data_IF_022952195246
#
_entry.id   IF_022952195246
#
_cell.length_a   1.000
_cell.length_b   1.000
_cell.length_c   1.000
_cell.angle_alpha   90.00
_cell.angle_beta   90.00
_cell.angle_gamma   90.00
#
_symmetry.space_group_name_H-M   'P 1'
#
loop_
_entity.id
_entity.type
_entity.pdbx_description
1 polymer ?
#
# COMPACT_ATOMS: atom_id res chain seq x y z
N UNK A 1 15.36 8.63 3.84
CA UNK A 1 16.41 8.21 3.08
C UNK A 1 15.97 8.64 1.44
N UNK A 2 15.00 9.88 1.40
CA UNK A 2 15.06 10.85 -0.11
C UNK A 2 15.41 9.85 -1.05
N UNK A 3 14.49 8.58 -0.86
CA UNK A 3 14.23 7.98 -2.01
C UNK A 3 14.82 6.43 -2.21
N UNK A 4 16.40 6.64 -1.42
CA UNK A 4 17.55 5.66 -1.22
C UNK A 4 16.48 4.24 -0.79
N UNK A 5 16.06 3.25 -1.53
CA UNK A 5 15.94 1.56 -1.30
C UNK A 5 14.42 1.66 -1.54
N UNK A 6 13.70 2.82 -2.29
CA UNK A 6 12.41 2.19 -3.63
C UNK A 6 13.10 2.73 -4.96
N UNK A 7 12.14 2.33 -5.30
CA UNK A 7 11.87 2.31 -7.19
C UNK A 7 10.62 2.03 -7.37
N UNK A 8 10.33 3.20 -8.28
CA UNK A 8 9.20 3.62 -8.99
C UNK A 8 9.00 2.77 -10.18
N UNK A 9 8.10 1.95 -10.14
CA UNK A 9 8.16 1.40 -11.80
C UNK A 9 6.89 1.87 -12.37
N UNK A 10 6.19 2.46 -11.80
CA UNK A 10 5.10 3.69 -13.11
C UNK A 10 5.34 4.81 -13.03
N UNK A 11 4.53 5.59 -13.35
CA UNK A 11 4.26 6.84 -13.53
C UNK A 11 2.90 8.06 -12.94
N UNK A 12 3.11 9.38 -12.49
CA UNK A 12 1.75 9.80 -12.30
C UNK A 12 1.01 9.69 -13.22
N UNK A 13 -0.36 9.71 -12.78
CA UNK A 13 -1.19 9.73 -14.08
C UNK A 13 -1.33 8.22 -14.96
N UNK A 14 -0.83 7.28 -14.66
CA UNK A 14 -0.85 6.10 -14.84
C UNK A 14 -2.54 5.12 -14.60
N UNK A 15 -2.86 4.70 -15.25
CA UNK A 15 -4.00 3.94 -14.70
C UNK A 15 -3.51 2.24 -14.95
N UNK A 16 -3.71 1.94 -13.84
CA UNK A 16 -3.53 0.55 -13.17
C UNK A 16 -4.61 -0.19 -13.14
N UNK A 17 -4.28 -1.67 -12.53
CA UNK A 17 -5.17 -2.46 -12.69
C UNK A 17 -4.72 -3.51 -10.80
N UNK A 18 -5.87 -3.59 -9.99
CA UNK A 18 -5.35 -4.85 -9.19
C UNK A 18 -4.16 -6.16 -9.44
N UNK A 19 -2.84 -6.00 -9.10
CA UNK A 19 -1.57 -7.09 -9.57
C UNK A 19 -0.70 -6.41 -9.87
N UNK A 20 -0.72 -5.36 -10.22
CA UNK A 20 0.35 -4.23 -11.44
C UNK A 20 1.33 -4.22 -10.01
N UNK A 21 3.05 -3.92 -10.25
CA UNK A 21 3.87 -3.45 -9.42
C UNK A 21 3.96 -1.86 -9.27
N UNK A 22 3.51 -1.16 -9.00
CA UNK A 22 3.73 0.21 -8.30
C UNK A 22 5.02 0.46 -8.45
N UNK A 23 5.88 -0.51 -7.64
CA UNK A 23 7.51 0.37 -6.95
C UNK A 23 7.87 -1.04 -6.52
N UNK A 24 8.79 -0.95 -6.12
CA UNK A 24 9.82 -2.13 -5.44
C UNK A 24 10.49 -1.06 -3.88
N UNK A 25 10.60 -1.79 -2.89
CA UNK A 25 11.32 -1.37 -1.56
C UNK A 25 12.76 -3.01 -1.69
N UNK A 26 13.08 -2.06 -0.18
CA UNK A 26 14.44 -2.90 0.14
C UNK A 26 14.07 -2.48 1.51
N UNK A 27 13.38 -3.82 2.13
CA UNK A 27 13.03 -3.96 3.60
C UNK A 27 14.59 -3.59 4.21
N UNK A 28 15.71 -4.13 3.40
CA UNK A 28 17.12 -4.55 4.54
C UNK A 28 17.70 -2.72 4.79
N UNK A 29 17.70 -2.33 3.73
CA UNK A 29 18.14 -0.37 3.30
C UNK A 29 17.35 0.30 4.67
N UNK A 30 15.76 -0.18 5.14
CA UNK A 30 14.75 0.61 5.73
C UNK A 30 15.65 0.11 7.42
N UNK A 31 15.36 -0.69 7.13
CA UNK A 31 15.72 -1.30 9.00
C UNK A 31 17.40 -0.54 9.22
N UNK A 32 17.91 -0.72 8.38
CA UNK A 32 19.60 -0.18 8.64
C UNK A 32 19.69 1.58 9.03
N UNK A 33 18.35 1.93 7.95
CA UNK A 33 17.80 3.60 8.34
C UNK A 33 16.95 3.79 9.94
N UNK A 34 16.91 2.84 10.80
CA UNK A 34 16.47 2.50 11.86
C UNK A 34 14.71 3.09 11.48
N UNK A 35 14.13 2.47 10.25
CA UNK A 35 12.48 2.72 10.59
C UNK A 35 12.21 1.31 10.18
N UNK A 36 10.90 1.40 9.94
CA UNK A 36 9.91 0.48 10.30
C UNK A 36 9.24 0.34 8.57
N UNK A 37 9.09 -1.34 8.62
CA UNK A 37 8.58 -1.32 7.02
C UNK A 37 6.93 -1.66 7.35
N UNK A 38 6.56 -0.79 7.98
CA UNK A 38 5.16 -0.96 8.12
C UNK A 38 4.21 -0.37 6.98
N UNK A 39 3.35 -0.62 6.54
CA UNK A 39 2.58 -0.06 5.27
C UNK A 39 1.30 0.12 5.78
N UNK A 40 1.13 1.56 5.58
CA UNK A 40 -0.10 2.26 6.17
C UNK A 40 -0.95 1.40 4.19
N UNK A 41 -2.60 1.46 4.19
CA UNK A 41 -3.28 1.32 2.97
C UNK A 41 -4.65 2.82 4.01
N UNK A 42 -4.67 3.29 3.46
CA UNK A 42 -5.86 4.83 4.22
C UNK A 42 -6.79 4.53 2.40
N UNK A 43 -8.19 5.08 2.94
CA UNK A 43 -8.85 5.76 2.09
C UNK A 43 -8.92 6.98 2.32
N UNK A 44 -8.48 7.83 1.58
CA UNK A 44 -8.38 8.86 1.45
C UNK A 44 -9.87 9.76 1.03
N UNK A 45 -10.83 9.50 0.35
CA UNK A 45 -12.19 10.07 -0.05
C UNK A 45 -13.23 9.22 1.03
N UNK A 46 -13.30 8.93 2.24
CA UNK A 46 -14.10 8.20 3.16
C UNK A 46 -14.94 8.90 3.14
N UNK A 47 -15.48 10.10 2.95
CA UNK A 47 -16.96 10.64 2.66
C UNK A 47 -17.84 10.38 1.95
N UNK A 48 -16.92 10.11 0.84
CA UNK A 48 -17.88 8.92 -0.38
C UNK A 48 -18.70 7.90 -0.16
N UNK A 49 -18.30 7.51 1.11
CA UNK A 49 -18.59 5.75 1.05
C UNK A 49 -19.18 5.68 2.25
N UNK A 50 -20.36 5.17 2.18
CA UNK A 50 -21.57 4.76 3.93
C UNK A 50 -20.87 4.23 4.81
N UNK A 51 -19.21 3.31 4.23
CA UNK A 51 -18.88 2.60 5.12
C UNK A 51 -17.29 2.24 4.99
N UNK A 52 -16.24 2.57 5.93
CA UNK A 52 -15.11 2.24 5.09
C UNK A 52 -14.44 1.01 6.55
N UNK A 53 -14.04 -0.49 6.18
CA UNK A 53 -14.05 -1.44 7.42
C UNK A 53 -13.03 -2.32 6.92
N UNK A 54 -12.12 -2.96 7.70
CA UNK A 54 -11.04 -3.93 7.61
C UNK A 54 -11.52 -4.80 7.49
N UNK A 55 -11.64 -6.03 6.33
CA UNK A 55 -11.91 -7.42 6.31
C UNK A 55 -11.07 -8.51 6.94
N UNK A 56 -10.08 -8.12 6.54
CA UNK A 56 -8.82 -9.18 7.16
C UNK A 56 -7.88 -9.25 8.66
N UNK A 57 -7.79 -10.03 9.54
CA UNK A 57 -6.95 -9.73 10.91
C UNK A 57 -5.77 -10.77 10.49
N UNK A 58 -5.07 -10.56 11.06
CA UNK A 58 -3.70 -11.46 10.79
C UNK A 58 -2.65 -11.88 9.78
N UNK A 59 -1.93 -12.50 9.01
CA UNK A 59 -1.45 -12.82 7.82
C UNK A 59 -2.50 -12.80 6.76
N UNK A 60 -1.94 -12.18 6.07
CA UNK A 60 -2.53 -11.98 3.98
C UNK A 60 -1.76 -12.14 3.45
N UNK A 61 -1.88 -12.28 2.32
CA UNK A 61 -1.51 -12.60 0.88
C UNK A 61 -1.24 -11.81 -0.37
N UNK A 62 -0.46 -11.95 -1.34
CA UNK A 62 -0.87 -10.49 -2.11
C UNK A 62 -2.39 -10.97 -3.02
N UNK A 63 -3.10 -10.37 -2.93
CA UNK A 63 -4.19 -10.74 -3.59
C UNK A 63 -5.13 -10.68 -2.59
N UNK A 64 -5.11 -10.64 -1.45
CA UNK A 64 -6.32 -10.53 -0.64
C UNK A 64 -6.60 -9.62 0.06
N UNK A 65 -8.42 -9.41 -0.22
CA UNK A 65 -8.99 -8.04 0.03
C UNK A 65 -8.54 -7.91 1.67
N UNK A 66 -8.08 -6.69 2.24
CA UNK A 66 -7.96 -6.18 3.37
C UNK A 66 -8.75 -5.01 3.89
N UNK A 67 -9.71 -4.50 3.18
CA UNK A 67 -10.16 -3.12 3.49
C UNK A 67 -11.44 -3.40 2.53
N UNK A 68 -13.26 -2.96 2.89
CA UNK A 68 -14.53 -3.18 2.11
C UNK A 68 -14.90 -1.82 2.43
N UNK A 69 -15.39 -1.03 1.21
CA UNK A 69 -16.03 -0.38 0.69
C UNK A 69 -17.47 -0.39 0.79
N UNK A 70 -18.11 0.48 1.18
CA UNK A 70 -20.02 0.37 0.63
C UNK A 70 -20.03 2.14 0.13
N UNK A 71 -20.81 2.16 -0.96
CA UNK A 71 -21.31 3.13 -1.40
C UNK A 71 -22.83 3.04 -0.91
#
# INVERSE_FOLDING_TARGET
MNGEGFEAKVAQGDKVKAGDVLGTFDSNKIAAAGLDDTTMVIVTNTADFSSVGPVATGSVAKGDAVIEVKI
#
